data_IF_006605719654
#
_entry.id   IF_006605719654
#
_cell.length_a   1.000
_cell.length_b   1.000
_cell.length_c   1.000
_cell.angle_alpha   90.00
_cell.angle_beta   90.00
_cell.angle_gamma   90.00
#
_symmetry.space_group_name_H-M   'P 1'
#
loop_
_entity.id
_entity.type
_entity.pdbx_description
1 polymer ?
#
# COMPACT_ATOMS: atom_id res chain seq x y z
N UNK A 1 16.85 17.83 3.59
CA UNK A 1 16.30 17.37 2.86
C UNK A 1 14.89 17.74 2.71
N UNK A 2 14.33 19.30 1.73
CA UNK A 2 13.01 19.83 2.03
C UNK A 2 11.96 18.82 1.93
N UNK A 3 11.31 19.36 2.93
CA UNK A 3 9.78 18.34 3.17
C UNK A 3 8.83 19.26 1.88
N UNK A 4 8.28 18.90 0.83
CA UNK A 4 7.44 19.24 -0.15
C UNK A 4 5.88 18.59 0.65
N UNK A 5 5.17 19.45 0.58
CA UNK A 5 3.29 18.86 0.71
C UNK A 5 2.59 19.53 -0.18
N UNK A 6 2.14 18.53 -0.32
CA UNK A 6 1.29 18.65 -1.74
C UNK A 6 -0.35 18.61 -1.19
N UNK A 7 -1.76 19.52 -2.43
CA UNK A 7 -2.62 20.15 -1.83
C UNK A 7 -3.56 19.37 -3.36
N UNK A 8 -4.45 18.43 -2.89
CA UNK A 8 -5.20 17.81 -3.67
C UNK A 8 -6.14 19.16 -3.88
N UNK A 9 -6.54 19.02 -5.30
CA UNK A 9 -7.69 20.06 -5.56
C UNK A 9 -9.32 18.98 -5.36
N UNK A 10 -9.25 17.89 -5.43
CA UNK A 10 -10.33 17.33 -4.83
C UNK A 10 -11.18 17.04 -3.21
N UNK A 11 -10.30 18.10 -2.64
CA UNK A 11 -10.26 18.64 -1.02
C UNK A 11 -10.55 20.03 -1.15
N UNK A 12 -9.81 21.08 -2.08
CA UNK A 12 -9.69 21.77 -1.66
C UNK A 12 -10.55 22.92 -2.61
N UNK A 13 -10.65 21.89 -3.72
CA UNK A 13 -11.95 22.78 -4.50
C UNK A 13 -13.74 22.24 -4.32
N UNK A 14 -13.78 21.61 -3.56
CA UNK A 14 -15.13 20.86 -2.80
C UNK A 14 -15.79 22.34 -2.24
N UNK A 15 -17.33 22.19 -2.45
CA UNK A 15 -17.78 23.69 -2.01
C UNK A 15 -18.14 23.17 -0.46
N UNK A 16 -17.89 22.46 0.26
CA UNK A 16 -17.70 22.24 1.83
C UNK A 16 -16.54 22.92 2.21
N UNK A 17 -15.38 22.84 1.31
CA UNK A 17 -14.10 23.41 1.84
C UNK A 17 -14.44 25.65 1.15
N UNK A 18 -15.01 25.53 0.37
CA UNK A 18 -14.66 26.71 -0.15
C UNK A 18 -16.12 27.67 0.74
N UNK A 19 -16.83 27.07 1.22
CA UNK A 19 -17.51 27.23 2.01
C UNK A 19 -17.27 28.56 3.68
N UNK A 20 -16.06 27.43 3.54
CA UNK A 20 -15.76 27.81 4.89
C UNK A 20 -14.81 29.66 5.09
N UNK A 21 -14.79 30.16 6.04
CA UNK A 21 -14.13 31.58 6.13
C UNK A 21 -12.76 31.31 5.75
N UNK A 22 -12.55 32.36 4.98
CA UNK A 22 -10.76 32.33 4.69
C UNK A 22 -10.12 32.32 6.16
N UNK A 23 -10.21 32.67 6.77
CA UNK A 23 -9.09 32.31 8.14
C UNK A 23 -9.62 30.45 8.51
N UNK A 24 -10.39 29.81 8.65
CA UNK A 24 -10.64 28.52 8.43
C UNK A 24 -9.34 27.90 6.95
N UNK A 25 -9.57 28.59 6.38
CA UNK A 25 -9.17 27.50 4.93
C UNK A 25 -7.41 27.68 5.19
N UNK A 26 -7.40 28.99 5.62
CA UNK A 26 -6.02 29.08 5.67
C UNK A 26 -5.24 28.48 6.87
N UNK A 27 -5.73 28.23 7.96
CA UNK A 27 -5.43 27.40 9.09
C UNK A 27 -5.25 25.91 8.71
N UNK A 28 -6.12 25.62 7.78
CA UNK A 28 -6.24 24.21 7.41
C UNK A 28 -5.17 23.59 6.16
N UNK A 29 -4.56 24.88 5.70
CA UNK A 29 -3.26 24.59 5.10
C UNK A 29 -2.17 25.26 5.69
N UNK A 30 -2.16 25.92 6.54
CA UNK A 30 -0.64 26.06 7.74
C UNK A 30 -0.71 24.48 8.15
N UNK A 31 -1.66 23.98 8.92
CA UNK A 31 -1.83 22.71 9.63
C UNK A 31 -1.53 21.32 8.55
N UNK A 32 -1.51 21.45 7.40
CA UNK A 32 -0.61 20.36 6.56
C UNK A 32 0.55 20.99 6.53
N UNK A 33 1.08 21.65 6.37
CA UNK A 33 2.50 22.52 6.37
C UNK A 33 3.46 21.84 7.33
N UNK A 34 2.66 21.47 8.63
CA UNK A 34 3.23 20.86 9.90
C UNK A 34 3.41 20.14 10.59
N UNK A 35 2.09 19.43 9.91
CA UNK A 35 2.05 18.05 10.09
C UNK A 35 3.11 16.77 9.68
N UNK A 36 3.24 16.03 10.34
CA UNK A 36 4.11 14.52 10.19
C UNK A 36 4.00 14.24 8.80
N UNK A 37 4.53 13.03 8.17
CA UNK A 37 4.29 12.44 7.30
C UNK A 37 3.42 11.16 7.00
N UNK A 38 2.58 10.93 8.52
CA UNK A 38 0.71 10.57 8.82
C UNK A 38 0.20 11.01 8.89
N UNK A 39 0.24 12.77 9.00
CA UNK A 39 -0.89 14.12 8.89
C UNK A 39 -1.00 14.44 10.40
N UNK A 40 -0.41 13.40 11.51
CA UNK A 40 -0.68 14.42 13.07
C UNK A 40 0.11 14.95 13.43
N UNK A 41 -0.51 15.85 13.62
CA UNK A 41 -0.10 17.39 14.11
C UNK A 41 -0.24 17.63 16.22
N UNK A 42 0.64 17.97 16.35
CA UNK A 42 0.97 18.37 18.18
C UNK A 42 0.63 19.57 18.51
N UNK A 43 1.06 20.41 17.39
CA UNK A 43 1.04 21.84 18.05
C UNK A 43 0.51 22.95 17.01
N UNK A 44 -1.03 22.38 17.49
CA UNK A 44 -1.87 23.17 16.80
C UNK A 44 -2.31 24.57 17.36
N UNK A 45 -2.39 24.15 18.33
CA UNK A 45 -2.32 26.13 19.23
C UNK A 45 -1.33 26.82 18.87
N UNK A 46 0.08 26.43 18.45
CA UNK A 46 0.75 27.01 18.33
C UNK A 46 1.11 27.61 16.67
N UNK A 47 0.53 26.76 15.74
CA UNK A 47 0.15 27.38 14.06
C UNK A 47 -0.77 28.08 14.49
N UNK A 48 -2.30 28.01 15.21
CA UNK A 48 -3.25 29.42 15.17
C UNK A 48 -3.07 30.11 15.57
N UNK A 49 -1.89 30.29 16.38
CA UNK A 49 -1.75 32.01 17.13
C UNK A 49 -0.23 32.70 16.33
N UNK A 50 0.42 31.79 15.56
CA UNK A 50 0.88 32.07 14.28
C UNK A 50 0.01 33.06 13.09
N UNK A 51 -0.53 31.64 12.60
CA UNK A 51 -2.00 33.00 11.44
C UNK A 51 -2.63 34.10 11.92
N UNK A 52 -2.79 33.92 13.80
CA UNK A 52 -4.27 34.66 14.09
C UNK A 52 -5.30 34.06 13.83
N UNK A 53 -5.67 33.06 13.63
CA UNK A 53 -6.81 32.31 13.46
C UNK A 53 -7.73 31.90 15.12
N UNK A 54 -8.77 31.80 14.96
CA UNK A 54 -9.44 32.09 16.12
C UNK A 54 -10.01 30.56 16.81
N UNK A 55 -10.49 30.18 17.76
CA UNK A 55 -10.58 28.78 18.09
C UNK A 55 -11.37 27.97 17.53
N UNK A 56 -12.42 28.91 17.16
CA UNK A 56 -13.87 28.57 16.23
C UNK A 56 -13.36 27.85 15.11
N UNK A 57 -12.40 28.92 14.17
CA UNK A 57 -11.78 28.21 13.02
C UNK A 57 -11.27 26.88 13.43
N UNK A 58 -10.75 26.26 14.35
CA UNK A 58 -10.54 24.97 14.34
C UNK A 58 -11.69 23.98 14.82
N UNK A 59 -12.69 24.46 15.47
CA UNK A 59 -13.75 23.55 15.73
C UNK A 59 -14.50 23.89 14.61
N UNK A 60 -14.77 24.89 13.58
CA UNK A 60 -15.61 24.30 12.33
C UNK A 60 -14.55 23.25 11.69
N UNK A 61 -13.00 23.57 11.66
CA UNK A 61 -12.77 21.97 11.08
C UNK A 61 -12.64 20.87 11.36
N UNK A 62 -13.15 20.48 12.63
CA UNK A 62 -13.42 19.20 13.63
C UNK A 62 -15.06 19.05 12.75
N UNK A 63 -15.68 19.98 13.38
CA UNK A 63 -17.44 19.75 12.93
C UNK A 63 -17.54 19.53 11.46
N UNK A 64 -16.49 19.98 10.39
CA UNK A 64 -16.62 19.43 9.05
C UNK A 64 -15.68 18.38 8.76
N UNK A 65 -15.55 17.65 9.53
CA UNK A 65 -14.48 16.45 9.54
C UNK A 65 -13.24 16.40 8.50
N UNK A 66 -12.75 17.78 8.40
CA UNK A 66 -11.16 17.64 8.02
C UNK A 66 -10.16 17.69 8.91
N UNK A 67 -10.53 17.73 10.01
CA UNK A 67 -9.42 17.28 11.29
C UNK A 67 -9.94 16.62 12.64
N UNK A 68 -9.44 15.80 12.88
CA UNK A 68 -9.71 14.31 13.77
C UNK A 68 -9.10 14.64 15.09
N UNK A 69 -9.81 14.98 15.76
CA UNK A 69 -8.91 14.90 17.26
C UNK A 69 -8.85 13.93 18.52
N UNK A 70 -7.90 13.84 18.99
CA UNK A 70 -7.64 12.78 20.11
C UNK A 70 -7.55 12.88 21.50
N UNK A 71 -7.94 12.23 22.18
CA UNK A 71 -8.01 12.61 23.36
C UNK A 71 -6.71 13.19 24.24
N UNK A 72 -5.41 12.68 23.60
CA UNK A 72 -4.24 13.75 23.88
C UNK A 72 -3.88 14.98 23.32
N UNK A 73 -4.63 15.29 22.93
CA UNK A 73 -5.09 16.95 21.88
C UNK A 73 -4.12 16.82 20.64
N UNK A 74 -3.84 15.60 20.36
CA UNK A 74 -3.25 15.41 18.90
C UNK A 74 -4.11 15.68 17.79
N UNK A 75 -4.26 15.98 16.88
CA UNK A 75 -4.97 15.97 15.60
C UNK A 75 -4.40 15.36 14.44
N UNK A 76 -5.27 14.76 13.66
CA UNK A 76 -4.84 13.86 12.30
C UNK A 76 -5.55 14.67 11.14
N UNK A 77 -4.96 15.03 10.51
CA UNK A 77 -5.76 15.53 9.18
C UNK A 77 -6.43 14.44 8.17
N UNK A 78 -7.91 14.42 8.17
CA UNK A 78 -8.37 13.44 7.50
C UNK A 78 -8.36 12.89 6.10
N UNK A 79 -7.58 14.41 5.20
CA UNK A 79 -7.59 13.81 3.79
C UNK A 79 -6.18 13.64 3.44
N UNK A 80 -5.43 13.66 4.50
CA UNK A 80 -3.85 13.54 4.57
C UNK A 80 -3.19 12.80 3.11
N UNK A 81 -3.67 11.44 3.38
CA UNK A 81 -3.11 10.65 2.42
C UNK A 81 -3.72 11.18 0.71
N UNK A 82 -4.66 11.68 0.47
CA UNK A 82 -5.35 12.36 -0.47
C UNK A 82 -4.05 13.23 -1.26
N UNK A 83 -3.76 14.41 0.08
CA UNK A 83 -3.26 15.48 -0.09
C UNK A 83 -1.77 14.79 -0.61
N UNK A 84 -0.93 13.92 -0.36
CA UNK A 84 0.31 13.83 -0.20
C UNK A 84 0.72 12.19 -0.23
N UNK A 85 1.05 11.70 -1.72
CA UNK A 85 1.71 10.91 -1.56
C UNK A 85 3.16 10.74 -1.37
N UNK A 86 3.61 9.87 -0.15
CA UNK A 86 5.30 10.02 0.10
C UNK A 86 5.94 8.33 0.47
N UNK A 87 6.92 8.38 -0.58
CA UNK A 87 7.62 7.67 -1.11
C UNK A 87 8.31 7.04 0.31
N UNK A 88 8.23 5.64 0.18
CA UNK A 88 8.78 4.45 1.27
C UNK A 88 9.81 4.86 2.02
N UNK A 89 11.25 5.07 1.23
CA UNK A 89 12.28 5.40 1.23
C UNK A 89 12.04 6.62 2.19
N UNK A 90 11.70 7.54 2.01
CA UNK A 90 11.24 9.02 2.52
C UNK A 90 10.71 8.92 3.46
N UNK A 91 9.87 8.38 4.24
CA UNK A 91 8.63 8.40 4.98
C UNK A 91 9.34 7.53 6.47
N UNK A 92 8.81 8.59 7.25
CA UNK A 92 9.03 8.52 8.80
C UNK A 92 7.80 8.87 9.50
N UNK A 93 7.74 7.32 10.48
CA UNK A 93 6.53 7.10 11.08
C UNK A 93 6.19 8.10 11.84
N UNK A 94 5.00 8.43 12.48
CA UNK A 94 4.47 9.83 13.31
C UNK A 94 5.24 8.88 15.12
N UNK A 95 4.90 9.88 15.44
CA UNK A 95 6.00 9.59 16.98
C UNK A 95 3.85 9.01 17.76
N UNK A 96 3.04 9.17 17.07
CA UNK A 96 1.35 8.62 17.66
C UNK A 96 1.05 7.05 17.09
N UNK A 97 1.68 5.94 17.31
CA UNK A 97 1.35 4.98 16.77
C UNK A 97 -0.08 4.44 17.37
N UNK A 98 -0.32 4.68 18.61
CA UNK A 98 -1.53 4.16 19.45
C UNK A 98 -2.61 5.03 18.91
N UNK A 99 -2.61 6.42 18.35
CA UNK A 99 -3.67 7.25 17.94
C UNK A 99 -4.00 6.73 16.28
N UNK A 100 -2.56 6.41 15.75
CA UNK A 100 -2.62 6.19 14.21
C UNK A 100 -3.81 4.22 14.16
N UNK A 101 -3.45 3.51 15.08
CA UNK A 101 -4.15 2.35 15.32
C UNK A 101 -5.14 2.59 15.18
N UNK A 102 -5.77 3.56 15.95
CA UNK A 102 -7.23 3.73 16.13
C UNK A 102 -8.13 4.67 14.86
N UNK A 103 -7.07 4.53 13.75
CA UNK A 103 -7.90 5.02 12.48
C UNK A 103 -7.94 3.43 11.39
N UNK A 104 -9.09 3.89 10.61
CA UNK A 104 -8.75 2.89 9.30
C UNK A 104 -8.80 3.98 7.89
N UNK A 105 -8.05 3.56 7.01
CA UNK A 105 -8.20 3.92 5.64
C UNK A 105 -9.25 4.09 4.88
N UNK A 106 -10.14 4.54 4.33
CA UNK A 106 -11.40 4.30 3.52
C UNK A 106 -10.74 3.61 2.16
N UNK A 107 -11.91 3.46 1.15
CA UNK A 107 -11.19 3.49 -0.34
C UNK A 107 -10.87 4.94 -1.00
N UNK A 108 -11.50 5.85 -0.55
CA UNK A 108 -10.74 7.23 -1.11
C UNK A 108 -9.83 7.67 -0.15
N UNK A 109 -9.15 7.12 0.65
CA UNK A 109 -7.85 7.44 0.87
C UNK A 109 -7.93 8.21 2.25
N UNK A 110 -9.09 8.76 2.66
CA UNK A 110 -9.27 9.61 3.91
C UNK A 110 -9.30 8.48 5.44
N UNK A 111 -8.69 9.04 6.28
CA UNK A 111 -8.64 8.66 7.52
C UNK A 111 -10.39 8.59 8.07
N UNK A 112 -10.71 7.66 8.95
CA UNK A 112 -11.42 7.09 9.70
C UNK A 112 -11.32 6.83 11.17
N UNK A 113 -12.53 6.57 11.84
CA UNK A 113 -12.08 6.37 13.14
C UNK A 113 -12.85 4.65 13.23
N UNK A 114 -12.28 3.92 14.03
CA UNK A 114 -12.59 2.54 13.85
C UNK A 114 -13.86 2.53 14.80
N UNK A 115 -13.94 3.32 15.84
CA UNK A 115 -15.06 3.02 16.40
C UNK A 115 -16.40 3.76 15.73
N UNK A 116 -16.77 4.58 14.53
CA UNK A 116 -17.26 4.88 14.05
C UNK A 116 -18.14 3.79 12.72
N UNK A 117 -17.91 2.57 13.04
CA UNK A 117 -18.83 1.52 12.15
C UNK A 117 -20.67 2.02 12.54
N UNK A 118 -20.90 2.90 11.48
CA UNK A 118 -22.37 3.35 11.34
C UNK A 118 -23.64 3.79 12.41
N UNK A 119 -23.93 4.89 12.66
CA UNK A 119 -25.35 5.36 11.17
C UNK A 119 -25.39 6.42 11.21
N UNK A 120 -25.33 6.87 9.99
CA UNK A 120 -26.23 8.03 8.97
C UNK A 120 -26.45 7.42 7.76
N UNK A 121 -26.73 6.62 7.40
CA UNK A 121 -27.26 5.83 6.24
C UNK A 121 -28.95 5.79 6.95
N UNK A 122 -29.99 6.93 6.31
CA UNK A 122 -31.22 6.55 6.46
C UNK A 122 -31.80 5.39 5.70
N UNK A 123 -32.36 4.22 6.49
CA UNK A 123 -32.08 3.32 5.75
C UNK A 123 -33.75 3.64 5.23
N UNK A 124 -34.80 3.51 3.95
CA UNK A 124 -35.86 3.18 3.46
C UNK A 124 -35.56 1.46 3.91
N UNK A 125 -36.67 1.09 4.57
CA UNK A 125 -37.23 -0.20 5.05
C UNK A 125 -37.41 -0.93 3.73
N UNK A 126 -36.73 -2.29 3.57
CA UNK A 126 -37.01 -3.32 3.35
C UNK A 126 -36.17 -4.84 3.83
N UNK A 127 -36.43 -5.74 4.79
CA UNK A 127 -36.88 -6.60 4.93
C UNK A 127 -35.85 -7.51 5.25
N UNK A 128 -35.98 -8.35 6.58
CA UNK A 128 -35.15 -8.88 7.00
C UNK A 128 -34.78 -10.48 6.55
N UNK A 129 -33.36 -10.95 6.59
CA UNK A 129 -33.25 -12.35 7.90
C UNK A 129 -31.67 -12.65 7.95
N UNK A 130 -31.97 -12.47 9.49
CA UNK A 130 -31.14 -14.05 9.99
C UNK A 130 -30.16 -14.07 10.03
N UNK A 131 -28.82 -14.44 10.23
CA UNK A 131 -28.81 -15.15 11.89
C UNK A 131 -27.39 -14.65 12.51
N UNK A 132 -27.75 -14.87 13.86
CA UNK A 132 -26.50 -14.22 14.78
C UNK A 132 -26.06 -15.31 14.92
N UNK A 133 -24.42 -15.59 15.82
CA UNK A 133 -24.79 -16.01 16.96
C UNK A 133 -22.80 -15.44 18.04
N UNK A 134 -23.18 -15.53 18.93
CA UNK A 134 -22.21 -14.35 20.42
C UNK A 134 -21.57 -15.57 20.75
N UNK A 135 -20.88 -15.09 21.79
CA UNK A 135 -19.82 -16.02 23.05
C UNK A 135 -18.40 -15.49 22.62
N UNK A 136 -17.39 -15.23 23.34
CA UNK A 136 -17.45 -14.72 24.91
C UNK A 136 -16.44 -14.73 25.67
N UNK A 137 -16.49 -13.29 26.05
CA UNK A 137 -15.18 -13.11 27.28
C UNK A 137 -14.69 -14.19 27.70
N UNK A 138 -13.67 -13.95 27.96
CA UNK A 138 -12.54 -14.18 29.01
C UNK A 138 -11.12 -13.80 29.13
N UNK A 139 -10.94 -12.97 30.35
CA UNK A 139 -9.22 -12.39 30.45
C UNK A 139 -8.97 -13.77 31.13
N UNK A 140 -7.69 -13.44 31.09
CA UNK A 140 -6.53 -14.22 32.00
C UNK A 140 -5.18 -13.53 31.44
N UNK A 141 -4.24 -12.33 32.08
CA UNK A 141 -3.24 -12.12 31.69
C UNK A 141 -1.84 -12.82 31.94
N UNK A 142 -0.61 -12.78 31.59
CA UNK A 142 0.49 -12.30 31.78
C UNK A 142 1.63 -13.19 31.04
N UNK A 143 2.55 -12.34 30.17
CA UNK A 143 4.35 -12.52 30.36
C UNK A 143 4.59 -13.98 29.39
N UNK A 144 5.34 -13.77 28.55
CA UNK A 144 6.69 -12.78 28.31
C UNK A 144 6.90 -13.47 27.18
N UNK A 145 7.43 -12.38 26.32
CA UNK A 145 8.76 -12.18 25.08
C UNK A 145 8.24 -13.23 23.28
N UNK A 146 8.47 -11.83 22.51
CA UNK A 146 9.37 -11.97 21.45
C UNK A 146 8.28 -13.05 20.35
N UNK A 147 7.87 -12.41 19.47
CA UNK A 147 7.45 -13.03 17.92
C UNK A 147 6.71 -11.68 17.14
N UNK A 148 6.85 -11.34 16.20
CA UNK A 148 6.65 -11.51 14.98
C UNK A 148 4.96 -12.12 14.27
N UNK A 149 4.47 -11.27 13.22
CA UNK A 149 3.56 -11.14 12.39
C UNK A 149 2.55 -12.01 12.60
N UNK A 150 1.14 -10.97 11.94
CA UNK A 150 0.01 -11.72 11.80
C UNK A 150 -0.94 -11.24 11.05
N UNK A 151 -1.73 -11.39 9.84
CA UNK A 151 -2.52 -11.15 9.44
C UNK A 151 -2.58 -12.23 8.22
N UNK A 152 -3.36 -13.46 8.67
CA UNK A 152 -3.96 -14.60 8.57
C UNK A 152 -5.14 -14.21 7.83
N UNK A 153 -4.86 -13.96 6.48
CA UNK A 153 -5.94 -15.03 5.58
C UNK A 153 -5.65 -15.91 4.87
N UNK A 154 -6.25 -17.11 5.07
CA UNK A 154 -5.35 -18.18 4.24
C UNK A 154 -5.27 -17.72 2.61
N UNK A 155 -3.85 -17.68 2.53
CA UNK A 155 -3.28 -17.21 1.23
C UNK A 155 -3.16 -19.08 0.63
N UNK A 156 -4.41 -19.04 -0.04
CA UNK A 156 -4.26 -20.57 -0.98
C UNK A 156 -3.44 -20.22 -2.22
N UNK A 157 -2.83 -19.56 -2.41
CA UNK A 157 -1.33 -19.05 -3.34
C UNK A 157 -0.44 -20.24 -3.30
N UNK A 158 -0.52 -20.65 -4.71
CA UNK A 158 0.74 -21.53 -4.34
C UNK A 158 2.27 -21.41 -4.28
N UNK A 159 2.37 -20.81 -3.33
CA UNK A 159 3.91 -19.72 -3.05
C UNK A 159 5.21 -21.54 -2.73
N UNK A 160 4.68 -22.18 -2.49
CA UNK A 160 5.20 -23.93 -2.01
C UNK A 160 6.01 -24.01 -3.47
N UNK A 161 4.65 -24.60 -4.16
CA UNK A 161 4.84 -25.08 -5.99
C UNK A 161 5.71 -24.02 -6.67
N UNK A 162 5.72 -22.51 -6.38
CA UNK A 162 6.51 -21.63 -7.89
C UNK A 162 7.52 -22.07 -7.06
N UNK A 163 8.72 -21.96 -5.54
CA UNK A 163 9.84 -21.89 -5.46
C UNK A 163 10.45 -23.44 -5.37
N UNK A 164 9.49 -24.68 -4.80
CA UNK A 164 9.96 -25.85 -5.19
C UNK A 164 10.62 -26.07 -6.46
N UNK A 165 9.70 -25.60 -7.34
CA UNK A 165 9.55 -25.76 -8.80
C UNK A 165 11.17 -25.03 -9.50
N UNK A 166 11.73 -23.47 -8.98
CA UNK A 166 12.36 -22.79 -9.39
C UNK A 166 13.86 -23.63 -8.33
N UNK A 167 13.46 -24.14 -7.13
CA UNK A 167 14.91 -24.53 -6.51
C UNK A 167 15.41 -26.43 -7.20
N UNK A 168 14.40 -26.73 -7.95
CA UNK A 168 14.28 -27.96 -8.63
C UNK A 168 14.75 -27.70 -10.19
N UNK A 169 14.77 -27.08 -10.60
CA UNK A 169 14.85 -26.40 -12.59
C UNK A 169 16.52 -25.95 -11.90
N UNK A 170 17.18 -25.69 -10.80
CA UNK A 170 18.77 -24.32 -10.86
C UNK A 170 19.27 -25.50 -9.90
N UNK A 171 19.07 -26.25 -9.26
CA UNK A 171 19.60 -26.80 -7.63
C UNK A 171 19.62 -25.83 -6.75
N UNK A 172 18.83 -24.54 -6.68
CA UNK A 172 19.08 -23.83 -5.24
C UNK A 172 17.80 -24.06 -4.40
N UNK A 173 18.51 -23.35 -2.86
CA UNK A 173 17.69 -23.68 -2.04
C UNK A 173 17.17 -22.59 -1.54
N UNK A 174 16.14 -21.80 -2.13
CA UNK A 174 15.40 -20.82 -1.55
C UNK A 174 14.42 -21.14 -0.71
N UNK A 175 13.92 -20.27 0.03
CA UNK A 175 12.87 -20.89 0.75
C UNK A 175 11.58 -20.19 0.58
N UNK A 176 10.66 -21.05 0.73
CA UNK A 176 9.20 -20.70 -0.05
C UNK A 176 8.68 -20.03 1.12
N UNK A 177 9.12 -19.68 2.80
CA UNK A 177 8.56 -18.84 3.62
C UNK A 177 9.12 -17.64 3.49
N UNK A 178 10.07 -16.94 2.60
CA UNK A 178 10.67 -16.14 2.40
C UNK A 178 9.52 -14.94 2.11
N UNK A 179 9.78 -14.00 2.85
CA UNK A 179 8.72 -13.01 3.20
C UNK A 179 9.04 -11.82 1.65
N UNK A 180 10.14 -11.79 0.94
CA UNK A 180 10.15 -10.96 -0.52
C UNK A 180 10.32 -12.02 -1.69
N UNK A 181 10.19 -13.42 -1.30
CA UNK A 181 9.82 -14.39 -2.42
C UNK A 181 7.74 -14.11 -2.50
N UNK A 182 7.21 -14.14 -0.92
CA UNK A 182 6.23 -14.00 -1.28
C UNK A 182 5.62 -13.04 -1.86
N UNK A 183 6.08 -11.75 -1.72
CA UNK A 183 5.59 -10.15 -2.01
C UNK A 183 5.59 -10.63 -3.35
N UNK A 184 6.77 -11.22 -4.22
CA UNK A 184 6.50 -11.00 -5.47
C UNK A 184 5.95 -12.00 -5.80
N UNK A 185 6.04 -13.10 -5.85
CA UNK A 185 4.81 -13.86 -6.37
C UNK A 185 2.99 -13.47 -5.76
N UNK A 186 3.17 -13.20 -4.87
CA UNK A 186 1.63 -12.27 -5.02
C UNK A 186 1.10 -11.19 -5.78
N UNK A 187 2.42 -10.61 -5.86
CA UNK A 187 2.33 -9.21 -6.84
C UNK A 187 2.49 -9.82 -8.16
N UNK A 188 2.27 -10.76 -8.73
CA UNK A 188 2.28 -10.80 -10.02
C UNK A 188 0.70 -12.08 -10.14
N UNK A 189 0.34 -12.60 -9.09
CA UNK A 189 -0.84 -13.16 -8.84
C UNK A 189 -2.06 -12.35 -9.02
N UNK A 190 -1.82 -11.32 -8.40
CA UNK A 190 -2.63 -10.37 -8.77
C UNK A 190 -2.64 -9.58 -9.70
N UNK A 191 -1.66 -9.65 -10.98
CA UNK A 191 -1.73 -9.02 -11.94
C UNK A 191 -2.17 -9.92 -12.86
N UNK A 192 -2.64 -11.22 -12.61
CA UNK A 192 -3.72 -12.09 -13.48
C UNK A 192 -2.47 -13.25 -13.76
N UNK A 193 -1.08 -13.27 -13.49
CA UNK A 193 -0.26 -14.44 -13.85
C UNK A 193 -0.53 -15.78 -13.19
N UNK A 194 -0.94 -17.27 -13.85
CA UNK A 194 -1.25 -18.17 -13.20
C UNK A 194 -0.18 -19.06 -13.13
N UNK A 195 0.23 -19.80 -12.47
CA UNK A 195 1.27 -20.84 -11.68
C UNK A 195 1.92 -21.31 -12.73
N UNK A 196 1.80 -21.49 -14.04
CA UNK A 196 2.23 -22.32 -15.45
C UNK A 196 3.04 -20.95 -15.62
N UNK A 197 2.49 -19.78 -15.56
CA UNK A 197 3.50 -18.41 -16.25
C UNK A 197 4.65 -18.34 -15.44
N UNK A 198 4.56 -18.64 -14.09
CA UNK A 198 5.51 -18.61 -13.17
C UNK A 198 6.57 -19.95 -13.57
N UNK A 199 6.39 -21.38 -13.81
CA UNK A 199 6.98 -22.74 -14.21
C UNK A 199 7.70 -22.13 -15.89
N UNK A 200 6.95 -21.01 -16.47
CA UNK A 200 7.68 -21.05 -17.66
C UNK A 200 8.71 -20.03 -18.10
N UNK A 201 8.78 -18.91 -17.23
CA UNK A 201 9.61 -17.85 -16.74
C UNK A 201 10.96 -19.02 -16.25
N UNK A 202 10.28 -19.76 -15.32
CA UNK A 202 11.66 -20.39 -14.62
C UNK A 202 12.16 -21.37 -15.84
N UNK A 203 11.49 -22.24 -16.44
CA UNK A 203 12.11 -22.55 -17.85
C UNK A 203 12.69 -21.87 -18.63
N UNK A 204 12.82 -20.55 -19.23
CA UNK A 204 12.78 -20.21 -20.06
C UNK A 204 14.77 -19.68 -19.77
N UNK A 205 14.36 -18.87 -18.52
CA UNK A 205 15.74 -18.53 -17.62
C UNK A 205 16.52 -19.26 -17.57
N UNK A 206 16.30 -20.56 -16.92
CA UNK A 206 17.20 -21.39 -16.23
C UNK A 206 18.03 -21.98 -18.04
N UNK A 207 17.23 -22.13 -18.63
CA UNK A 207 18.10 -22.76 -19.98
C UNK A 207 18.92 -21.63 -20.80
N UNK A 208 18.41 -20.31 -20.75
CA UNK A 208 19.31 -19.48 -20.80
C UNK A 208 20.35 -18.96 -20.11
N UNK A 209 20.64 -19.09 -18.86
CA UNK A 209 21.36 -18.51 -17.63
C UNK A 209 22.31 -19.65 -17.04
N UNK A 210 21.31 -21.07 -16.92
CA UNK A 210 22.31 -22.22 -16.49
C UNK A 210 23.45 -22.76 -16.47
N UNK A 211 23.84 -21.92 -18.30
CA UNK A 211 25.04 -22.39 -18.64
C UNK A 211 25.79 -21.63 -19.07
N UNK A 212 25.35 -20.32 -18.19
CA UNK A 212 26.02 -19.23 -18.46
C UNK A 212 26.84 -18.69 -17.29
N UNK A 213 28.12 -18.44 -17.00
CA UNK A 213 28.66 -18.78 -15.59
C UNK A 213 28.26 -17.23 -14.93
N UNK A 214 28.34 -16.00 -15.71
CA UNK A 214 27.83 -14.62 -15.16
C UNK A 214 26.29 -14.65 -14.99
N UNK A 215 25.49 -15.43 -15.84
CA UNK A 215 24.20 -15.44 -15.50
C UNK A 215 23.58 -15.54 -14.59
N UNK A 216 24.11 -17.53 -14.04
CA UNK A 216 23.35 -18.06 -13.43
C UNK A 216 22.91 -17.48 -11.84
N UNK A 217 24.04 -16.50 -11.58
CA UNK A 217 24.25 -16.15 -10.31
C UNK A 217 22.10 -15.20 -10.27
N UNK A 218 21.88 -14.61 -11.14
CA UNK A 218 20.41 -14.00 -11.44
C UNK A 218 19.15 -15.09 -11.53
N UNK A 219 19.43 -16.30 -10.99
CA UNK A 219 18.64 -17.20 -11.37
C UNK A 219 18.24 -17.10 -9.55
N UNK A 220 17.27 -16.01 -9.37
CA UNK A 220 17.05 -15.77 -8.03
C UNK A 220 15.55 -15.49 -7.76
N UNK A 221 14.46 -15.45 -7.22
CA UNK A 221 13.35 -14.73 -6.83
C UNK A 221 13.16 -13.46 -7.58
N UNK A 222 13.94 -12.73 -6.75
CA UNK A 222 13.72 -11.12 -6.90
C UNK A 222 14.01 -10.92 -9.19
N UNK A 223 14.82 -11.28 -9.37
CA UNK A 223 15.00 -11.63 -10.61
C UNK A 223 14.02 -11.96 -11.68
N UNK A 224 13.46 -13.32 -11.11
CA UNK A 224 12.93 -13.87 -11.98
C UNK A 224 11.41 -13.22 -12.09
N UNK A 225 11.12 -13.45 -10.44
CA UNK A 225 9.57 -12.23 -10.38
C UNK A 225 9.62 -10.89 -9.92
N UNK A 226 10.68 -9.81 -10.79
CA UNK A 226 10.95 -8.64 -10.72
C UNK A 226 9.42 -8.25 -11.77
N UNK A 227 10.29 -6.86 -12.16
CA UNK A 227 9.41 -6.16 -13.37
C UNK A 227 9.23 -6.50 -15.06
N UNK A 228 10.58 -7.34 -14.84
CA UNK A 228 10.57 -7.73 -16.20
C UNK A 228 9.89 -9.28 -16.30
N UNK A 229 9.16 -9.56 -15.70
CA UNK A 229 8.51 -10.94 -15.85
C UNK A 229 7.32 -11.17 -16.75
N UNK A 230 6.74 -10.33 -17.29
CA UNK A 230 5.80 -10.63 -18.69
C UNK A 230 6.70 -10.32 -19.57
N UNK A 231 7.99 -9.73 -19.73
CA UNK A 231 8.88 -9.61 -20.83
C UNK A 231 9.82 -11.20 -21.02
N UNK A 232 9.93 -11.47 -19.72
CA UNK A 232 10.53 -13.38 -19.22
C UNK A 232 9.61 -14.30 -20.27
N UNK A 233 8.57 -14.32 -19.71
CA UNK A 233 7.06 -14.75 -20.67
C UNK A 233 7.18 -15.37 -21.47
N UNK A 234 6.70 -13.88 -22.65
CA UNK A 234 7.01 -13.65 -24.12
C UNK A 234 8.61 -13.88 -24.80
N UNK A 235 9.51 -14.22 -24.49
CA UNK A 235 10.92 -14.22 -24.85
C UNK A 235 11.23 -15.70 -25.81
N UNK A 236 9.92 -16.48 -25.32
CA UNK A 236 10.13 -17.75 -26.28
C UNK A 236 9.45 -17.97 -27.34
N UNK A 237 8.38 -16.58 -27.36
CA UNK A 237 7.46 -16.98 -28.58
C UNK A 237 7.99 -16.67 -29.74
N UNK A 238 8.93 -15.49 -29.95
CA UNK A 238 9.60 -14.87 -30.97
C UNK A 238 10.88 -15.91 -31.87
N UNK A 239 10.95 -17.60 -31.00
CA UNK A 239 11.66 -18.16 -31.78
C UNK A 239 10.96 -19.15 -33.00
N UNK A 240 10.33 -18.91 -33.34
CA UNK A 240 9.38 -19.67 -34.28
C UNK A 240 10.07 -18.21 -35.80
N UNK A 241 11.33 -18.27 -36.28
CA UNK A 241 12.05 -18.13 -36.97
C UNK A 241 11.31 -18.03 -38.51
N UNK A 242 10.97 -17.01 -38.99
CA UNK A 242 11.24 -17.44 -40.88
C UNK A 242 12.66 -17.04 -41.10
N UNK A 243 13.16 -18.42 -41.91
CA UNK A 243 14.29 -18.50 -42.10
C UNK A 243 14.28 -17.70 -43.16
N UNK A 244 15.79 -16.58 -42.92
CA UNK A 244 16.01 -15.83 -44.59
C UNK A 244 16.89 -16.29 -44.98
N UNK A 245 16.77 -17.08 -46.12
CA UNK A 245 17.95 -17.56 -46.82
C UNK A 245 18.59 -16.79 -47.41
N UNK A 246 19.83 -17.17 -47.40
CA UNK A 246 21.49 -16.51 -48.23
C UNK A 246 20.93 -16.09 -49.59
N UNK A 247 21.25 -14.71 -49.52
CA UNK A 247 21.26 -13.96 -51.08
C UNK A 247 22.87 -13.29 -51.19
N UNK A 248 23.43 -14.09 -51.82
CA UNK A 248 25.17 -13.26 -51.88
C UNK A 248 25.35 -12.91 -53.35
N UNK A 249 26.01 -12.14 -53.85
CA UNK A 249 26.57 -11.61 -54.90
C UNK A 249 26.31 -11.34 -56.07
N UNK A 250 26.23 -9.68 -56.68
CA UNK A 250 26.05 -9.77 -58.24
C UNK A 250 26.55 -8.14 -58.17
N UNK A 251 27.56 -8.10 -58.50
CA UNK A 251 28.66 -6.90 -59.13
C UNK A 251 27.96 -6.51 -60.57
N UNK A 252 27.72 -5.95 -61.06
CA UNK A 252 28.10 -4.95 -62.84
C UNK A 252 27.32 -3.84 -62.59
#
# INVERSE_FOLDING_TARGET
MAQRRMFSKKVTDTDTFLDMPLSTQALYFHLNMHADDDGFIDNTKTIQRMIGSSDDDRKLLVAKQFLLPFENGVVVIKDWRVHNYIRKDTYNKTMYPNELEQLQINKSGQYERQDLVTYTERPRAVDETLTQVRLGKDRLGKDRKDILSGSEEPDQLPYKEVVNYLNEKTGSKYRSSGTKTKKLIKARFNEGFSLDNFKTVIDVKSKQWLTDQKMKQYLRPETLFGTKFESYLNENQVTSKPAMKNGGYGTR
#
